data_IF_371184539906
#
_entry.id   IF_371184539906
#
_cell.length_a   1.000
_cell.length_b   1.000
_cell.length_c   1.000
_cell.angle_alpha   90.00
_cell.angle_beta   90.00
_cell.angle_gamma   90.00
#
_symmetry.space_group_name_H-M   'P 1'
#
loop_
_entity.id
_entity.type
_entity.pdbx_description
1 polymer ?
#
# COMPACT_ATOMS: atom_id res chain seq x y z
N UNK A 1 -7.79 -13.78 -17.39
CA UNK A 1 -7.53 -13.52 -15.99
C UNK A 1 -8.20 -13.00 -15.52
N UNK A 2 -8.95 -13.83 -14.23
CA UNK A 2 -10.16 -13.49 -13.46
C UNK A 2 -10.20 -13.25 -12.17
N UNK A 3 -10.88 -13.09 -11.40
CA UNK A 3 -10.84 -13.66 -9.79
C UNK A 3 -11.46 -14.53 -9.35
N UNK A 4 -10.71 -15.53 -8.52
CA UNK A 4 -11.18 -16.63 -8.39
C UNK A 4 -11.89 -17.05 -7.57
N UNK A 5 -12.67 -17.88 -7.70
CA UNK A 5 -13.89 -18.44 -6.58
C UNK A 5 -13.62 -18.78 -4.95
N UNK A 6 -11.87 -18.83 -4.66
CA UNK A 6 -11.87 -18.96 -3.42
C UNK A 6 -11.08 -17.11 -2.74
N UNK A 7 -10.55 -16.69 -4.08
CA UNK A 7 -10.54 -15.36 -3.52
C UNK A 7 -11.63 -14.21 -3.84
N UNK A 8 -12.74 -14.72 -4.14
CA UNK A 8 -14.44 -14.36 -3.76
C UNK A 8 -14.68 -14.15 -2.57
N UNK A 9 -14.92 -15.71 -2.04
CA UNK A 9 -14.71 -16.18 -0.62
C UNK A 9 -14.04 -15.78 -0.01
N UNK A 10 -13.16 -15.42 -0.06
CA UNK A 10 -12.10 -15.22 1.09
C UNK A 10 -12.39 -13.69 1.73
N UNK A 11 -12.64 -12.89 1.09
CA UNK A 11 -12.80 -11.57 0.67
C UNK A 11 -14.19 -11.86 1.35
N UNK A 12 -15.16 -11.77 0.85
CA UNK A 12 -16.19 -11.33 0.82
C UNK A 12 -16.60 -12.22 2.66
N UNK A 13 -16.20 -13.54 2.98
CA UNK A 13 -16.02 -13.53 4.51
C UNK A 13 -15.50 -12.77 5.23
N UNK A 14 -14.21 -11.83 4.80
CA UNK A 14 -13.87 -10.88 5.66
C UNK A 14 -14.20 -9.55 5.43
N UNK A 15 -15.54 -9.14 4.25
CA UNK A 15 -15.75 -7.96 5.01
C UNK A 15 -17.12 -8.43 5.62
N UNK A 16 -17.51 -9.71 5.66
CA UNK A 16 -18.76 -9.75 6.23
C UNK A 16 -18.14 -10.28 7.87
N UNK A 17 -16.90 -10.27 8.32
CA UNK A 17 -16.52 -10.72 9.72
C UNK A 17 -16.49 -8.70 10.65
N UNK A 18 -15.51 -8.28 9.44
CA UNK A 18 -15.14 -6.76 9.83
C UNK A 18 -16.64 -5.54 10.17
N UNK A 19 -17.70 -6.29 9.78
CA UNK A 19 -19.43 -5.90 10.22
C UNK A 19 -20.18 -5.21 8.96
N UNK A 20 -20.70 -4.08 8.95
CA UNK A 20 -21.69 -3.57 7.54
C UNK A 20 -20.55 -3.06 6.82
N UNK A 21 -20.20 -3.94 5.98
CA UNK A 21 -19.07 -3.56 5.12
C UNK A 21 -19.59 -2.33 3.77
N UNK A 22 -20.90 -2.26 4.64
CA UNK A 22 -21.75 -1.26 3.65
C UNK A 22 -22.02 0.20 4.37
N UNK A 23 -21.20 0.10 5.46
CA UNK A 23 -20.84 1.80 6.26
C UNK A 23 -22.31 1.99 6.86
N UNK A 24 -22.54 3.59 6.03
CA UNK A 24 -23.64 4.31 6.64
C UNK A 24 -24.94 4.23 5.86
N UNK A 25 -24.63 3.79 4.84
CA UNK A 25 -25.77 3.23 3.98
C UNK A 25 -26.65 2.03 4.40
N UNK A 26 -27.84 1.50 4.36
CA UNK A 26 -28.50 0.78 4.47
C UNK A 26 -27.99 -0.56 3.19
N UNK A 27 -28.36 -1.95 3.38
CA UNK A 27 -28.26 -2.55 2.46
C UNK A 27 -28.36 -2.60 1.34
N UNK A 28 -29.82 -2.01 1.04
CA UNK A 28 -30.58 -2.30 -0.17
C UNK A 28 -29.78 -1.11 -1.45
N UNK A 29 -29.66 0.15 -0.59
CA UNK A 29 -29.02 1.70 -0.93
C UNK A 29 -27.89 0.83 -1.44
N UNK A 30 -26.45 0.90 -0.74
CA UNK A 30 -25.77 0.11 -1.01
C UNK A 30 -25.57 -0.37 -2.17
N UNK A 31 -26.02 -1.82 -2.15
CA UNK A 31 -26.26 -2.59 -3.77
C UNK A 31 -26.75 -2.29 -4.67
N UNK A 32 -27.57 -1.43 -4.44
CA UNK A 32 -28.49 -0.75 -6.28
C UNK A 32 -27.25 0.21 -6.55
N UNK A 33 -25.88 0.51 -6.03
CA UNK A 33 -24.92 1.25 -6.69
C UNK A 33 -24.20 0.26 -8.03
N UNK A 34 -24.55 -1.16 -7.39
CA UNK A 34 -23.67 -1.99 -7.87
C UNK A 34 -24.38 -2.59 -8.71
N UNK A 35 -25.73 -3.71 -8.67
CA UNK A 35 -26.99 -4.08 -9.26
C UNK A 35 -28.11 -3.34 -10.40
N UNK A 36 -28.63 -2.44 -9.59
CA UNK A 36 -29.47 -1.40 -10.46
C UNK A 36 -30.70 -2.23 -10.05
N UNK A 37 -30.68 -2.46 -8.54
CA UNK A 37 -32.12 -3.60 -7.74
C UNK A 37 -33.23 -3.24 -8.37
N UNK A 38 -33.23 -1.75 -8.42
CA UNK A 38 -34.69 -1.19 -8.98
C UNK A 38 -34.92 -2.06 -10.58
N UNK A 39 -34.03 -2.18 -11.32
CA UNK A 39 -34.55 -2.59 -12.37
C UNK A 39 -34.73 -4.15 -12.87
N UNK A 40 -33.76 -5.00 -11.24
CA UNK A 40 -33.73 -6.55 -11.36
C UNK A 40 -35.02 -6.75 -10.90
N UNK A 41 -36.03 -7.91 -11.13
CA UNK A 41 -36.72 -8.51 -10.37
C UNK A 41 -37.04 -9.02 -9.01
N UNK A 42 -38.22 -8.88 -8.43
CA UNK A 42 -38.12 -9.47 -7.11
C UNK A 42 -38.22 -10.94 -7.00
N UNK A 43 -37.73 -11.42 -5.96
CA UNK A 43 -37.37 -12.90 -5.36
C UNK A 43 -38.56 -13.40 -4.93
N UNK A 44 -39.31 -12.25 -4.32
CA UNK A 44 -40.76 -12.25 -3.42
C UNK A 44 -42.03 -11.41 -4.60
N UNK A 45 -42.82 -12.35 -5.09
CA UNK A 45 -43.50 -11.73 -6.21
C UNK A 45 -44.53 -10.81 -5.24
N UNK A 46 -44.63 -10.62 -4.03
CA UNK A 46 -45.26 -9.47 -3.27
C UNK A 46 -44.80 -8.52 -3.84
N UNK A 47 -43.64 -8.22 -3.97
CA UNK A 47 -42.76 -6.51 -4.34
C UNK A 47 -42.31 -6.61 -5.83
N UNK A 48 -42.46 -5.11 -5.87
CA UNK A 48 -42.57 -4.98 -7.60
C UNK A 48 -40.80 -5.06 -8.63
N UNK A 49 -40.11 -4.86 -7.66
CA UNK A 49 -38.43 -4.93 -8.08
C UNK A 49 -37.64 -5.31 -6.77
N UNK A 50 -36.05 -6.20 -6.87
CA UNK A 50 -35.18 -6.45 -6.18
C UNK A 50 -35.10 -5.64 -5.10
N UNK A 51 -34.77 -4.19 -5.33
CA UNK A 51 -34.76 -3.03 -4.41
C UNK A 51 -35.38 -3.59 -3.01
N UNK A 52 -37.12 -3.07 -3.59
CA UNK A 52 -38.13 -3.07 -2.65
C UNK A 52 -38.28 -4.54 -1.69
N UNK A 53 -38.17 -5.54 -2.50
CA UNK A 53 -37.93 -6.91 -2.02
C UNK A 53 -37.18 -7.03 -0.43
N UNK A 54 -35.54 -6.19 -0.82
CA UNK A 54 -34.52 -6.38 -0.39
C UNK A 54 -34.58 -5.22 1.11
N UNK A 55 -35.21 -3.69 0.51
CA UNK A 55 -35.64 -3.29 1.92
C UNK A 55 -36.22 -3.61 2.81
N UNK A 56 -37.39 -4.64 2.14
CA UNK A 56 -38.61 -5.10 3.24
C UNK A 56 -38.36 -5.95 3.88
N UNK A 57 -37.10 -6.92 3.38
CA UNK A 57 -36.74 -8.26 3.89
C UNK A 57 -35.42 -7.74 5.11
N UNK A 58 -34.87 -6.78 4.61
CA UNK A 58 -33.43 -6.11 5.44
C UNK A 58 -33.28 -4.98 6.57
N UNK A 59 -34.76 -4.25 6.06
CA UNK A 59 -34.72 -3.21 6.95
C UNK A 59 -36.08 -3.02 7.89
N UNK A 60 -37.72 -2.55 6.98
CA UNK A 60 -38.56 -3.38 7.90
C UNK A 60 -38.88 -4.64 8.93
N UNK A 61 -38.58 -5.54 8.51
CA UNK A 61 -38.72 -7.32 8.93
C UNK A 61 -37.00 -7.78 9.69
N UNK A 62 -36.00 -6.96 9.30
CA UNK A 62 -34.99 -7.56 9.69
C UNK A 62 -34.93 -9.21 10.11
N UNK A 63 -35.10 -10.10 8.68
CA UNK A 63 -35.37 -11.30 8.36
C UNK A 63 -34.25 -12.11 7.61
N UNK A 64 -34.05 -11.03 6.33
CA UNK A 64 -32.74 -11.22 5.91
C UNK A 64 -31.39 -11.00 6.29
N UNK A 65 -30.07 -11.42 6.53
CA UNK A 65 -29.03 -11.27 6.69
C UNK A 65 -27.79 -10.89 5.47
N UNK A 66 -26.99 -10.05 6.06
CA UNK A 66 -26.62 -9.64 4.54
C UNK A 66 -25.72 -10.61 4.27
N UNK A 67 -25.57 -11.72 4.83
CA UNK A 67 -24.69 -13.31 4.02
C UNK A 67 -25.83 -13.57 3.12
N UNK A 68 -26.87 -13.98 3.50
CA UNK A 68 -27.96 -14.20 2.31
C UNK A 68 -28.37 -13.56 1.56
N UNK A 69 -28.31 -12.70 1.45
CA UNK A 69 -28.76 -11.49 0.44
C UNK A 69 -27.40 -11.68 -0.52
N UNK A 70 -26.05 -11.31 0.08
CA UNK A 70 -24.75 -11.58 -0.99
C UNK A 70 -24.69 -13.05 -1.82
N UNK A 71 -25.05 -14.41 -0.72
CA UNK A 71 -25.10 -15.59 -1.53
C UNK A 71 -26.27 -16.41 -1.87
N UNK A 72 -27.15 -16.08 -1.81
CA UNK A 72 -28.69 -16.50 -2.39
C UNK A 72 -29.37 -15.55 -3.07
N UNK A 73 -29.31 -14.46 -2.75
CA UNK A 73 -30.00 -13.68 -3.43
C UNK A 73 -29.44 -13.40 -5.06
N UNK A 74 -28.19 -12.10 -4.70
CA UNK A 74 -27.34 -11.69 -5.65
C UNK A 74 -26.04 -12.91 -6.62
N UNK A 75 -26.01 -14.18 -5.50
CA UNK A 75 -25.26 -15.12 -6.18
C UNK A 75 -23.40 -14.14 -6.45
N UNK A 76 -22.86 -13.64 -5.29
CA UNK A 76 -21.87 -13.30 -5.66
C UNK A 76 -20.83 -14.30 -5.78
N UNK A 77 -20.97 -15.37 -5.48
CA UNK A 77 -20.01 -16.15 -6.11
C UNK A 77 -19.76 -16.39 -7.65
N UNK A 78 -20.95 -15.98 -8.39
CA UNK A 78 -20.48 -16.33 -9.76
C UNK A 78 -20.91 -15.49 -10.73
N UNK A 79 -21.10 -13.88 -9.82
CA UNK A 79 -21.28 -12.83 -10.68
C UNK A 79 -19.92 -12.40 -11.16
N UNK A 80 -20.13 -11.85 -12.61
CA UNK A 80 -18.99 -11.45 -13.55
C UNK A 80 -17.81 -10.55 -12.53
N UNK A 81 -16.68 -10.63 -12.92
CA UNK A 81 -15.67 -10.29 -12.07
C UNK A 81 -15.90 -8.33 -12.24
N UNK A 82 -16.42 -7.74 -13.28
CA UNK A 82 -16.56 -6.91 -13.37
C UNK A 82 -17.63 -6.10 -11.85
N UNK A 83 -18.52 -6.62 -11.91
CA UNK A 83 -19.43 -6.74 -10.92
C UNK A 83 -19.26 -6.97 -9.84
N UNK A 84 -18.40 -7.95 -9.25
CA UNK A 84 -17.26 -8.11 -8.16
C UNK A 84 -16.25 -7.14 -7.53
N UNK A 85 -15.57 -6.64 -8.50
CA UNK A 85 -14.67 -5.65 -8.35
C UNK A 85 -15.29 -4.12 -8.27
N UNK A 86 -16.23 -3.97 -8.75
CA UNK A 86 -17.13 -3.17 -8.30
C UNK A 86 -17.66 -2.90 -7.14
N UNK A 87 -18.42 -4.07 -6.36
CA UNK A 87 -18.60 -4.47 -4.98
C UNK A 87 -17.34 -3.49 -4.03
N UNK A 88 -16.09 -4.83 -4.48
CA UNK A 88 -14.71 -4.18 -3.30
C UNK A 88 -14.60 -2.60 -3.73
N UNK A 89 -14.88 -1.27 -4.86
CA UNK A 89 -14.63 -0.34 -4.75
C UNK A 89 -15.46 0.15 -3.94
N UNK A 90 -16.84 -0.70 -4.19
CA UNK A 90 -17.90 0.23 -2.94
C UNK A 90 -17.66 0.25 -1.34
N UNK A 91 -17.51 -1.12 -1.30
CA UNK A 91 -16.70 -1.40 0.11
C UNK A 91 -15.39 -0.49 0.51
N UNK A 92 -14.74 0.37 0.00
CA UNK A 92 -14.02 0.66 0.56
C UNK A 92 -13.98 2.25 0.44
N UNK A 93 -15.21 2.86 -0.72
CA UNK A 93 -15.77 4.12 -1.01
C UNK A 93 -16.20 4.54 0.31
N UNK A 94 -15.35 6.54 0.00
CA UNK A 94 -15.19 7.24 1.53
C UNK A 94 -16.70 8.33 1.67
N UNK A 95 -17.73 7.41 0.49
CA UNK A 95 -18.57 7.59 1.00
C UNK A 95 -20.16 6.88 1.74
N UNK A 96 -19.26 5.71 1.52
CA UNK A 96 -20.11 4.32 1.80
C UNK A 96 -19.33 4.41 3.72
N UNK A 97 -17.87 4.43 3.74
CA UNK A 97 -17.03 4.02 4.95
C UNK A 97 -16.13 5.41 4.98
N UNK A 98 -16.83 6.16 6.27
CA UNK A 98 -15.87 7.28 6.68
C UNK A 98 -15.08 7.52 7.63
N UNK A 99 -14.42 6.24 8.19
CA UNK A 99 -13.12 6.41 8.72
C UNK A 99 -12.12 5.50 7.67
N UNK A 100 -10.65 6.73 7.87
CA UNK A 100 -9.64 6.62 6.33
C UNK A 100 -9.28 5.21 7.04
N UNK A 101 -9.10 5.07 8.60
CA UNK A 101 -8.27 3.74 9.07
C UNK A 101 -8.71 2.17 8.75
N UNK A 102 -10.30 2.51 8.42
CA UNK A 102 -11.00 1.03 8.30
C UNK A 102 -10.48 0.98 6.67
N UNK A 103 -10.69 1.85 5.62
CA UNK A 103 -10.54 2.28 4.42
C UNK A 103 -9.62 1.19 4.22
N UNK A 104 -7.91 1.93 4.76
CA UNK A 104 -6.78 1.72 4.52
C UNK A 104 -6.45 0.12 5.05
N UNK A 105 -7.53 -0.45 6.10
CA UNK A 105 -6.98 -2.08 6.14
C UNK A 105 -8.23 -2.46 5.61
N UNK A 106 -9.07 -2.11 4.81
CA UNK A 106 -9.57 -3.16 3.77
C UNK A 106 -9.16 -2.80 2.54
N UNK A 107 -8.75 -1.95 2.04
CA UNK A 107 -7.89 -1.88 1.10
C UNK A 107 -6.42 -2.71 0.93
N UNK A 108 -5.90 -2.79 2.66
CA UNK A 108 -4.53 -3.75 2.30
C UNK A 108 -4.87 -4.92 2.48
N UNK A 109 -5.89 -5.32 3.41
CA UNK A 109 -6.45 -6.83 3.07
C UNK A 109 -6.90 -7.35 1.80
N UNK A 110 -7.68 -6.77 0.88
CA UNK A 110 -8.52 -6.86 0.10
C UNK A 110 -7.18 -7.26 -1.12
N UNK A 111 -6.03 -6.27 -1.22
CA UNK A 111 -5.21 -6.07 -1.86
C UNK A 111 -3.97 -7.58 -1.65
N UNK A 112 -4.17 -8.01 -0.72
CA UNK A 112 -3.45 -9.41 -0.09
C UNK A 112 -4.01 -10.35 -0.42
N UNK A 113 -5.38 -10.53 -1.19
CA UNK A 113 -6.26 -11.72 -1.68
C UNK A 113 -6.23 -11.57 -3.45
N UNK A 114 -6.41 -10.31 -3.79
CA UNK A 114 -6.51 -10.09 -4.95
C UNK A 114 -5.28 -10.17 -6.00
N UNK A 115 -4.35 -9.86 -5.37
CA UNK A 115 -2.65 -9.86 -6.00
C UNK A 115 -2.33 -11.21 -6.55
N UNK A 116 -3.25 -12.25 -6.03
CA UNK A 116 -2.95 -13.49 -7.00
C UNK A 116 -4.05 -13.79 -7.56
N UNK A 117 -4.81 -13.32 -8.11
CA UNK A 117 -5.32 -13.40 -9.24
C UNK A 117 -5.01 -11.96 -10.36
N UNK A 118 -4.25 -11.48 -10.21
CA UNK A 118 -3.89 -10.13 -11.19
C UNK A 118 -4.56 -9.01 -10.48
N UNK A 119 -5.49 -8.69 -9.65
CA UNK A 119 -5.99 -7.57 -9.00
C UNK A 119 -5.59 -6.95 -8.06
N UNK A 120 -5.69 -5.83 -7.78
CA UNK A 120 -5.85 -4.65 -6.65
C UNK A 120 -6.63 -3.55 -7.00
N UNK A 121 -6.90 -3.12 -5.79
CA UNK A 121 -8.06 -1.68 -5.57
C UNK A 121 -6.03 -0.53 -5.61
N UNK A 122 -6.23 0.14 -6.54
CA UNK A 122 -5.69 1.28 -6.49
C UNK A 122 -5.99 2.74 -5.96
N UNK A 123 -4.94 3.46 -5.85
CA UNK A 123 -5.84 4.97 -5.24
C UNK A 123 -5.83 4.97 -6.86
N UNK A 124 -7.26 6.19 -6.76
CA UNK A 124 -7.42 7.04 -8.20
C UNK A 124 -7.54 8.35 -7.98
N UNK A 125 -8.60 8.89 -6.93
CA UNK A 125 -8.58 10.07 -6.61
C UNK A 125 -8.89 10.60 -4.95
N UNK A 126 -9.51 11.73 -4.59
CA UNK A 126 -9.63 12.49 -3.49
C UNK A 126 -11.35 12.92 -4.00
N UNK A 127 -12.03 12.24 -2.56
CA UNK A 127 -13.19 13.51 -2.87
C UNK A 127 -13.65 14.40 -1.24
N UNK A 128 -13.84 15.10 -1.40
CA UNK A 128 -13.81 16.04 0.00
C UNK A 128 -12.68 15.63 0.94
N UNK A 129 -11.52 15.36 0.24
CA UNK A 129 -10.06 14.79 1.27
C UNK A 129 -9.80 13.78 1.46
N UNK A 130 -10.79 12.62 1.08
CA UNK A 130 -10.87 11.20 1.45
C UNK A 130 -10.24 10.50 0.66
N UNK A 131 -9.58 9.42 0.24
CA UNK A 131 -8.97 8.78 -0.91
C UNK A 131 -10.09 7.44 -1.30
N UNK A 132 -10.20 7.64 -2.86
CA UNK A 132 -11.11 6.60 -3.90
C UNK A 132 -10.15 5.68 -4.35
N UNK A 133 -10.10 4.62 -4.34
CA UNK A 133 -9.63 3.49 -4.73
C UNK A 133 -10.46 2.79 -5.78
N UNK A 134 -9.52 2.18 -6.69
CA UNK A 134 -10.24 1.25 -8.26
C UNK A 134 -9.28 0.44 -8.34
N UNK A 135 -10.35 -0.69 -8.94
CA UNK A 135 -9.75 -1.99 -8.97
C UNK A 135 -9.48 -1.75 -10.08
N UNK A 136 -7.93 -2.42 -10.34
CA UNK A 136 -7.53 -2.35 -11.62
C UNK A 136 -6.89 -3.84 -11.75
N UNK A 137 -6.80 -4.11 -12.96
CA UNK A 137 -5.69 -5.38 -13.24
C UNK A 137 -3.59 -5.17 -13.14
N UNK A 138 -3.27 -5.62 -12.53
CA UNK A 138 -2.17 -5.65 -12.00
C UNK A 138 -1.07 -5.92 -13.16
N UNK A 139 -0.76 -4.83 -13.66
CA UNK A 139 0.63 -4.84 -15.25
C UNK A 139 1.98 -4.74 -13.85
N UNK A 140 2.98 -5.30 -14.84
CA UNK A 140 4.20 -5.70 -14.16
C UNK A 140 4.52 -4.22 -13.37
N UNK A 141 4.12 -3.41 -13.23
CA UNK A 141 4.67 -2.03 -12.52
C UNK A 141 4.24 -1.63 -11.70
N UNK A 142 2.72 -2.44 -11.12
CA UNK A 142 1.95 -2.10 -10.19
C UNK A 142 2.79 -2.97 -8.98
N UNK A 143 2.88 -4.28 -8.76
CA UNK A 143 3.80 -4.79 -7.72
C UNK A 143 4.78 -3.66 -7.48
N UNK A 144 5.95 -3.27 -8.36
CA UNK A 144 6.79 -2.42 -8.26
C UNK A 144 6.20 -1.27 -7.38
N UNK A 145 5.23 -0.35 -7.94
CA UNK A 145 5.00 0.66 -7.22
C UNK A 145 4.14 0.42 -5.53
N UNK A 146 3.36 -1.10 -5.61
CA UNK A 146 2.99 -1.70 -4.03
C UNK A 146 4.39 -1.38 -3.51
N UNK A 147 5.40 -2.18 -4.11
CA UNK A 147 6.69 -2.36 -2.79
C UNK A 147 7.08 -0.75 -2.45
N UNK A 148 7.06 0.10 -3.67
CA UNK A 148 7.60 1.44 -2.80
C UNK A 148 6.81 2.47 -2.10
N UNK A 149 5.49 1.80 -2.19
CA UNK A 149 4.57 2.67 -1.10
C UNK A 149 4.92 1.63 0.14
N UNK A 150 5.01 0.38 0.34
CA UNK A 150 5.39 0.08 1.05
C UNK A 150 6.63 0.25 2.20
N UNK A 151 7.62 0.37 1.07
CA UNK A 151 9.26 1.12 1.87
C UNK A 151 8.82 2.50 2.02
N UNK A 152 8.15 3.25 1.39
CA UNK A 152 7.94 4.35 1.64
C UNK A 152 7.13 5.16 3.20
N UNK A 153 5.78 3.64 3.52
CA UNK A 153 5.31 3.47 4.64
C UNK A 153 6.30 3.20 5.78
N UNK A 154 7.35 2.76 5.41
CA UNK A 154 8.51 1.74 6.56
C UNK A 154 9.56 3.62 6.80
N UNK A 155 9.41 3.39 5.80
CA UNK A 155 10.65 4.95 5.94
C UNK A 155 9.76 6.53 6.90
N UNK A 156 8.16 6.44 6.41
CA UNK A 156 8.09 7.59 7.26
C UNK A 156 7.70 7.09 8.87
N UNK A 157 7.05 6.14 8.73
CA UNK A 157 7.17 5.67 10.37
C UNK A 157 8.26 4.94 10.65
N UNK A 158 9.44 4.97 10.62
CA UNK A 158 10.80 4.95 11.07
C UNK A 158 11.19 5.50 12.90
N UNK A 159 11.27 6.63 12.68
CA UNK A 159 11.25 7.24 13.47
C UNK A 159 10.13 6.78 14.85
N UNK A 160 8.83 6.80 14.42
CA UNK A 160 8.01 5.96 15.53
C UNK A 160 8.50 4.87 16.04
N UNK A 161 9.24 3.87 15.22
CA UNK A 161 9.69 2.21 15.52
C UNK A 161 10.67 2.77 16.63
N UNK A 162 11.67 3.51 15.95
CA UNK A 162 12.86 4.32 16.95
C UNK A 162 12.44 4.32 18.36
N UNK A 163 11.39 5.50 18.48
CA UNK A 163 10.98 6.07 19.71
C UNK A 163 10.42 5.06 20.68
N UNK A 164 9.79 3.76 20.07
CA UNK A 164 9.14 2.70 21.00
C UNK A 164 10.94 2.02 21.75
N UNK A 165 11.61 1.74 20.71
CA UNK A 165 13.19 1.23 21.22
C UNK A 165 13.48 2.06 21.93
N UNK A 166 13.51 3.21 22.30
CA UNK A 166 14.45 4.29 22.73
C UNK A 166 13.58 4.19 24.22
N UNK A 167 12.57 3.99 24.17
CA UNK A 167 11.51 4.22 25.44
C UNK A 167 11.08 3.25 25.90
N UNK A 168 11.78 1.61 26.53
CA UNK A 168 11.47 0.71 26.87
C UNK A 168 10.74 1.07 27.98
N UNK A 169 9.72 -0.41 28.68
CA UNK A 169 9.25 -0.57 29.65
C UNK A 169 10.40 -0.97 30.63
N UNK A 170 9.81 -0.76 31.84
CA UNK A 170 11.13 -1.15 32.73
C UNK A 170 12.25 -0.64 32.79
N UNK A 171 13.07 0.75 32.32
CA UNK A 171 13.86 0.89 32.15
C UNK A 171 15.31 0.07 31.66
N UNK A 172 15.29 -0.66 30.80
CA UNK A 172 15.47 -1.60 29.32
C UNK A 172 16.63 -0.97 29.17
N UNK A 173 17.69 -1.28 28.72
CA UNK A 173 19.00 -0.52 27.99
C UNK A 173 17.99 -0.17 26.20
N UNK A 174 17.81 0.94 26.10
CA UNK A 174 17.58 1.62 24.85
C UNK A 174 18.45 1.04 23.48
N UNK A 175 17.67 0.85 22.82
CA UNK A 175 18.39 0.55 21.09
C UNK A 175 18.49 1.83 20.58
N UNK A 176 19.70 2.29 20.98
CA UNK A 176 19.73 3.25 20.33
C UNK A 176 20.80 4.03 18.63
N UNK A 177 20.24 4.79 17.89
CA UNK A 177 20.43 4.62 16.47
C UNK A 177 21.17 5.88 16.63
N UNK A 178 23.05 5.38 16.55
CA UNK A 178 24.23 6.39 16.66
C UNK A 178 24.02 6.72 14.83
N UNK A 179 24.28 5.87 14.26
CA UNK A 179 24.93 6.40 13.02
C UNK A 179 24.09 5.44 11.86
N UNK A 180 24.88 5.31 10.89
CA UNK A 180 23.99 4.87 9.75
C UNK A 180 23.81 3.36 9.87
N UNK A 181 24.31 2.38 10.27
CA UNK A 181 24.96 0.90 10.30
C UNK A 181 23.30 0.47 11.48
N UNK A 182 23.31 1.42 12.59
CA UNK A 182 22.00 1.29 13.38
C UNK A 182 20.29 1.84 12.30
N UNK A 183 20.73 2.53 11.62
CA UNK A 183 19.50 2.75 10.77
C UNK A 183 19.26 1.51 9.72
N UNK A 184 20.48 0.67 9.19
CA UNK A 184 20.60 -0.25 8.33
C UNK A 184 20.23 -1.59 9.25
N UNK A 185 20.29 -1.90 10.38
CA UNK A 185 19.73 -3.02 11.44
C UNK A 185 18.02 -2.83 11.51
N UNK A 186 17.65 -1.81 12.19
CA UNK A 186 16.32 -1.72 12.30
C UNK A 186 15.34 -1.20 10.95
N UNK A 187 16.13 -1.11 10.16
CA UNK A 187 15.24 -0.68 8.45
C UNK A 187 15.03 -2.10 7.66
N UNK A 188 16.00 -2.48 7.73
CA UNK A 188 16.45 -4.20 7.33
C UNK A 188 15.48 -4.47 8.03
N UNK A 189 15.66 -4.80 8.93
CA UNK A 189 13.86 -5.47 9.78
C UNK A 189 13.15 -5.27 9.61
N UNK A 190 12.52 -4.04 9.56
CA UNK A 190 11.45 -3.81 8.84
C UNK A 190 11.07 -4.21 7.98
N UNK A 191 11.70 -4.07 6.82
CA UNK A 191 11.44 -4.70 5.11
C UNK A 191 11.57 -5.87 5.46
N UNK A 192 11.85 -6.54 6.19
CA UNK A 192 11.89 -8.26 6.17
C UNK A 192 10.73 -8.92 6.81
N UNK A 193 9.79 -7.96 7.56
CA UNK A 193 8.29 -8.11 7.35
C UNK A 193 7.79 -8.14 6.75
N UNK A 194 7.90 -7.56 5.65
CA UNK A 194 7.04 -7.37 4.06
C UNK A 194 7.55 -8.31 2.67
N UNK A 195 8.77 -8.35 2.81
CA UNK A 195 9.69 -8.65 2.01
C UNK A 195 10.39 -10.09 1.87
N UNK A 196 10.27 -10.94 0.79
CA UNK A 196 10.45 -12.63 1.14
C UNK A 196 12.18 -12.35 0.78
N UNK A 197 12.56 -11.81 -0.65
CA UNK A 197 13.95 -12.13 -0.97
C UNK A 197 14.11 -10.25 -1.04
N UNK A 198 14.87 -10.22 0.85
CA UNK A 198 15.55 -8.95 0.91
C UNK A 198 17.07 -9.31 1.05
N UNK A 199 17.85 -9.00 0.07
CA UNK A 199 19.10 -8.88 0.28
C UNK A 199 20.75 -8.15 0.43
N UNK A 200 20.89 -7.87 1.86
CA UNK A 200 22.06 -6.96 2.27
C UNK A 200 23.60 -6.98 1.60
N UNK A 201 24.01 -5.86 1.09
CA UNK A 201 25.77 -6.02 1.22
C UNK A 201 25.70 -6.79 -0.19
N UNK A 202 24.84 -6.46 -1.22
CA UNK A 202 25.16 -6.82 -2.45
C UNK A 202 25.96 -6.37 -3.43
N UNK A 203 27.06 -7.12 -3.79
CA UNK A 203 28.26 -6.31 -4.26
C UNK A 203 27.77 -6.15 -5.52
N UNK A 204 28.20 -4.66 -6.15
CA UNK A 204 27.61 -3.76 -7.74
C UNK A 204 28.69 -4.55 -8.49
N UNK A 205 28.56 -5.20 -9.74
CA UNK A 205 29.87 -5.17 -11.01
C UNK A 205 30.45 -4.19 -10.60
N UNK A 206 31.97 -4.45 -11.19
CA UNK A 206 32.78 -2.73 -10.70
C UNK A 206 32.54 -1.83 -11.57
N UNK A 207 32.11 -0.72 -11.21
CA UNK A 207 31.46 0.85 -11.68
C UNK A 207 32.58 1.67 -11.55
N UNK A 208 33.61 2.34 -13.18
CA UNK A 208 34.57 2.80 -12.66
C UNK A 208 35.49 2.41 -11.77
N UNK A 209 35.76 1.83 -11.68
CA UNK A 209 37.18 0.81 -11.03
C UNK A 209 36.69 1.12 -9.16
N UNK A 210 35.51 1.30 -9.23
CA UNK A 210 35.13 1.01 -7.49
C UNK A 210 34.22 -0.62 -6.95
N UNK A 211 34.70 -0.34 -5.68
CA UNK A 211 33.65 -1.42 -5.33
C UNK A 211 32.68 -1.02 -4.33
N UNK A 212 31.66 -0.53 -4.64
CA UNK A 212 30.58 -0.37 -4.07
C UNK A 212 29.37 -1.78 -3.70
N UNK A 213 28.96 -1.76 -2.06
CA UNK A 213 27.81 -2.04 -1.79
C UNK A 213 26.55 -1.68 -1.71
N UNK A 214 25.83 -2.16 -1.77
CA UNK A 214 23.90 -1.63 -2.12
C UNK A 214 23.43 -2.34 -0.50
N UNK A 215 23.12 -1.23 0.31
CA UNK A 215 22.63 -1.63 1.65
C UNK A 215 21.94 -2.65 1.66
N UNK A 216 20.62 -2.46 0.48
CA UNK A 216 19.39 -3.96 0.88
C UNK A 216 19.08 -3.40 -1.29
N UNK A 217 19.08 -4.89 -1.67
CA UNK A 217 18.27 -5.09 -2.65
C UNK A 217 16.63 -5.99 -2.33
N UNK A 218 15.46 -5.45 -3.03
CA UNK A 218 14.51 -5.97 -3.34
C UNK A 218 14.38 -6.79 -4.06
N UNK A 219 14.43 -8.22 -4.01
CA UNK A 219 15.08 -8.80 -5.64
C UNK A 219 14.15 -9.35 -6.57
N UNK A 220 12.92 -9.63 -6.21
CA UNK A 220 11.82 -9.47 -6.87
C UNK A 220 11.36 -8.75 -7.57
N UNK A 221 11.43 -7.40 -6.87
CA UNK A 221 10.58 -5.88 -7.36
C UNK A 221 11.81 -5.57 -8.07
N UNK A 222 13.21 -5.51 -7.92
CA UNK A 222 14.16 -4.93 -8.71
C UNK A 222 14.66 -3.32 -8.01
N UNK A 223 14.15 -3.32 -6.60
CA UNK A 223 14.77 -2.22 -5.90
C UNK A 223 15.65 -2.14 -5.37
N UNK A 224 16.01 -0.94 -5.11
CA UNK A 224 18.03 -0.54 -4.53
C UNK A 224 17.14 0.06 -3.71
N UNK A 225 17.56 0.09 -2.22
CA UNK A 225 16.93 0.79 -0.99
C UNK A 225 18.47 1.54 -0.11
N UNK A 226 18.77 2.24 -0.38
CA UNK A 226 19.91 3.08 0.39
C UNK A 226 19.74 3.95 1.16
N UNK A 227 20.38 3.71 2.04
CA UNK A 227 19.91 4.21 3.42
C UNK A 227 21.22 5.58 3.88
N UNK A 228 20.69 6.51 4.83
CA UNK A 228 21.94 8.13 5.33
C UNK A 228 21.50 8.19 6.37
N UNK A 229 22.20 8.34 7.52
CA UNK A 229 21.79 9.39 8.63
C UNK A 229 22.30 10.59 8.22
N UNK A 230 21.55 11.47 8.79
CA UNK A 230 22.38 12.98 8.38
C UNK A 230 23.32 12.71 9.88
N UNK A 231 24.45 13.52 10.02
CA UNK A 231 25.08 14.12 10.87
C UNK A 231 25.39 15.49 11.03
N UNK A 232 26.78 16.01 11.73
CA UNK A 232 27.09 17.86 11.91
C UNK A 232 28.03 18.15 10.61
N UNK A 233 28.49 17.00 9.79
CA UNK A 233 29.30 17.43 8.46
C UNK A 233 28.33 16.44 7.75
N UNK A 234 27.25 15.94 7.31
CA UNK A 234 26.43 15.43 6.39
C UNK A 234 25.46 15.69 6.52
N UNK A 235 24.89 16.46 5.88
CA UNK A 235 23.90 17.36 5.72
C UNK A 235 23.19 17.83 3.86
N UNK A 236 22.44 18.88 3.89
CA UNK A 236 21.82 18.76 2.61
C UNK A 236 22.78 18.98 1.30
N UNK A 237 23.66 19.66 1.24
CA UNK A 237 24.95 19.38 0.25
C UNK A 237 25.91 18.31 0.09
N UNK A 238 25.99 17.42 1.40
CA UNK A 238 26.76 16.18 0.92
C UNK A 238 25.89 15.21 1.27
N UNK A 239 25.02 15.26 1.57
CA UNK A 239 23.77 14.28 1.08
C UNK A 239 23.37 13.86 0.05
N UNK A 240 23.47 15.20 -0.62
CA UNK A 240 22.90 15.10 -2.30
C UNK A 240 24.11 14.72 -3.20
N UNK A 241 24.88 14.81 -2.83
CA UNK A 241 26.11 14.26 -3.40
C UNK A 241 26.46 13.19 -3.42
N UNK A 242 26.92 12.62 -2.22
CA UNK A 242 26.69 10.70 -2.07
C UNK A 242 25.56 10.18 -3.05
N UNK A 243 24.20 10.47 -2.29
CA UNK A 243 22.96 9.96 -3.23
C UNK A 243 23.08 9.80 -4.48
N UNK A 244 24.10 11.49 -5.06
CA UNK A 244 24.00 10.99 -6.61
C UNK A 244 24.74 9.83 -7.24
N UNK A 245 26.17 10.02 -6.65
CA UNK A 245 27.02 9.06 -6.63
C UNK A 245 26.42 7.83 -6.43
N UNK A 246 25.84 7.58 -5.37
CA UNK A 246 25.24 5.96 -5.42
C UNK A 246 24.10 5.88 -6.21
N UNK A 247 23.55 6.51 -6.64
CA UNK A 247 22.25 6.46 -7.81
C UNK A 247 23.08 6.25 -9.07
N UNK A 248 24.28 6.92 -9.78
CA UNK A 248 24.99 6.30 -11.07
C UNK A 248 25.62 5.70 -10.96
N UNK A 249 26.02 5.20 -9.57
CA UNK A 249 26.82 3.55 -9.58
C UNK A 249 25.68 2.44 -9.62
N UNK A 250 24.94 2.59 -9.13
CA UNK A 250 23.06 1.59 -9.34
C UNK A 250 23.21 1.53 -10.44
N UNK A 251 22.63 2.67 -11.40
CA UNK A 251 22.07 2.54 -12.32
C UNK A 251 22.81 1.76 -13.52
N UNK A 252 23.29 0.98 -13.12
CA UNK A 252 24.16 0.04 -14.20
C UNK A 252 23.97 -1.77 -13.51
N UNK A 253 22.66 -1.68 -12.63
CA UNK A 253 22.73 -3.23 -12.01
C UNK A 253 21.52 -3.36 -12.43
N UNK A 254 21.71 -4.68 -12.69
CA UNK A 254 20.67 -5.45 -14.04
C UNK A 254 19.43 -5.92 -13.76
N UNK A 255 19.37 -5.91 -11.55
CA UNK A 255 17.91 -5.88 -11.31
C UNK A 255 17.94 -4.49 -10.47
N UNK A 256 18.11 -3.55 -10.92
CA UNK A 256 17.65 -1.91 -10.74
C UNK A 256 16.83 -1.25 -11.44
N UNK A 257 15.42 -1.11 -11.42
CA UNK A 257 14.60 -0.78 -11.67
C UNK A 257 14.36 0.51 -11.05
N UNK A 258 14.33 0.26 -9.85
CA UNK A 258 14.00 1.46 -8.79
C UNK A 258 14.95 1.48 -7.70
N UNK A 259 15.39 2.79 -7.38
CA UNK A 259 16.24 3.34 -6.54
C UNK A 259 15.68 3.87 -5.50
N UNK A 260 15.33 3.93 -4.07
CA UNK A 260 14.74 4.31 -3.50
C UNK A 260 15.88 4.92 -2.39
N UNK A 261 15.86 6.02 -1.80
CA UNK A 261 16.89 6.61 -0.63
C UNK A 261 16.04 6.98 0.54
N UNK A 262 16.09 6.51 1.40
CA UNK A 262 16.02 7.28 2.83
C UNK A 262 16.78 7.12 3.88
N UNK A 263 16.66 8.88 4.19
CA UNK A 263 17.45 9.81 4.98
C UNK A 263 17.61 9.98 6.19
N UNK A 264 17.94 8.88 7.49
CA UNK A 264 17.23 9.66 8.41
C UNK A 264 18.02 10.73 9.19
N UNK A 265 17.11 11.62 9.41
CA UNK A 265 17.42 13.18 9.89
C UNK A 265 16.76 13.36 11.42
N UNK A 266 17.24 13.20 12.21
CA UNK A 266 16.59 12.70 13.57
C UNK A 266 16.66 14.22 14.36
N UNK A 267 17.95 14.78 13.76
CA UNK A 267 18.60 16.09 14.39
C UNK A 267 18.02 16.93 13.68
N UNK A 268 17.09 17.13 12.51
CA UNK A 268 16.81 18.05 11.23
C UNK A 268 17.98 19.24 10.91
N UNK A 269 18.98 17.96 10.37
CA UNK A 269 20.23 19.02 10.02
C UNK A 269 20.16 19.35 8.63
N UNK A 270 18.89 18.71 7.93
CA UNK A 270 18.00 19.07 6.16
C UNK A 270 17.46 20.00 6.52
N UNK A 271 17.51 21.56 5.66
CA UNK A 271 16.85 22.75 5.61
C UNK A 271 15.74 22.87 5.42
N UNK A 272 15.40 22.18 4.32
CA UNK A 272 14.25 21.91 3.20
C UNK A 272 14.08 20.63 2.60
N UNK A 273 13.47 19.31 3.83
CA UNK A 273 13.45 18.50 3.45
C UNK A 273 12.83 17.75 2.50
N UNK A 274 11.34 18.32 1.96
CA UNK A 274 10.33 18.20 0.90
C UNK A 274 10.71 18.69 -0.25
N UNK A 275 12.07 19.75 -0.11
CA UNK A 275 12.62 20.82 -1.56
C UNK A 275 13.84 19.59 -1.87
N UNK A 276 14.01 19.17 -1.06
CA UNK A 276 15.60 17.97 -1.39
C UNK A 276 14.90 16.65 -2.07
N UNK A 277 14.42 16.52 -1.15
CA UNK A 277 13.40 15.02 -1.72
C UNK A 277 13.10 15.33 -3.53
N UNK A 278 12.56 16.18 -3.71
CA UNK A 278 11.95 16.82 -4.98
C UNK A 278 13.02 17.06 -6.17
N UNK A 279 13.87 17.63 -5.63
CA UNK A 279 15.29 17.40 -6.44
C UNK A 279 15.91 16.85 -6.70
N UNK A 280 15.96 15.67 -5.60
CA UNK A 280 16.72 13.99 -6.19
C UNK A 280 16.17 13.55 -6.76
N UNK A 281 14.53 13.67 -6.93
CA UNK A 281 13.86 12.37 -7.55
C UNK A 281 13.48 12.70 -9.20
N UNK A 282 14.14 13.81 -9.54
CA UNK A 282 13.54 14.35 -10.80
C UNK A 282 14.11 13.19 -12.22
N UNK A 283 13.36 12.82 -13.08
CA UNK A 283 13.79 12.12 -13.98
C UNK A 283 14.85 12.64 -15.06
N UNK A 284 15.89 12.57 -14.98
CA UNK A 284 17.01 13.47 -15.20
C UNK A 284 18.13 13.13 -14.54
N UNK A 285 18.35 12.86 -13.29
CA UNK A 285 19.38 12.24 -12.50
C UNK A 285 19.83 10.91 -13.01
N UNK A 286 18.89 9.74 -13.45
CA UNK A 286 19.27 8.76 -13.88
C UNK A 286 18.97 8.08 -15.40
N UNK A 287 19.48 6.61 -15.99
CA UNK A 287 18.91 6.57 -17.18
C UNK A 287 16.95 6.69 -17.56
N UNK A 288 16.82 6.92 -18.32
CA UNK A 288 15.31 7.39 -18.69
C UNK A 288 14.72 6.22 -18.08
N UNK A 289 15.08 5.01 -18.11
CA UNK A 289 14.14 3.69 -17.22
C UNK A 289 13.96 3.73 -15.75
N UNK A 290 14.95 4.52 -15.45
CA UNK A 290 14.84 3.94 -13.61
C UNK A 290 14.21 5.10 -13.13
N UNK A 291 13.48 4.43 -12.03
CA UNK A 291 12.71 5.43 -10.96
C UNK A 291 13.62 5.60 -9.80
N UNK A 292 13.47 6.85 -9.38
CA UNK A 292 14.20 7.44 -8.16
C UNK A 292 13.02 8.26 -6.95
N UNK A 293 13.30 7.69 -5.79
CA UNK A 293 12.39 8.07 -4.76
C UNK A 293 13.52 8.28 -3.72
N UNK A 294 13.46 10.09 -3.20
CA UNK A 294 14.27 10.11 -1.93
C UNK A 294 13.29 10.52 -0.77
N UNK A 295 13.27 10.40 0.51
CA UNK A 295 12.31 10.13 1.50
C UNK A 295 13.64 10.43 2.24
N UNK A 296 13.02 11.85 3.13
CA UNK A 296 13.97 12.39 4.39
C UNK A 296 13.10 12.18 5.71
N UNK A 297 13.00 11.71 6.57
CA UNK A 297 12.25 11.71 7.54
C UNK A 297 13.53 11.84 9.66
N UNK A 298 12.63 12.42 9.99
CA UNK A 298 11.49 13.09 10.81
C UNK A 298 11.46 14.40 10.18
N UNK A 299 10.22 15.17 9.67
CA UNK A 299 10.01 16.14 9.73
C UNK A 299 8.95 16.64 8.93
#
# INVERSE_FOLDING_TARGET
>A
MGVSRDTKRRIVDFLLMDGKFYGHLDLPEFLDHIWDLRSLPSNDNRYGNAYYDLWKHTVEFDDYSPREVLFDHLDIMSCEDTVFLKFLEECTHPLVVFDNQVIDTRVSTINDLLVHDGYMLKFDHRVQGDPVYKAVEIVGDDTTTRAVEIIERIARNFHKAVNVLCNRHKERTAFVIEDEYDVQDLFGAMLRSFFDDVRAEEVVPSYAGGHSRIDFLIKDENIIVELKKTRKNLKDKEIGNELLIDLSRYSSHPNCKTFMAFVYDPDRYIKNPVGLERDLSKPGQSSAEMRVKVIIAPH
#
